data_IF_252262400669
#
_entry.id   IF_252262400669
#
_cell.length_a   1.000
_cell.length_b   1.000
_cell.length_c   1.000
_cell.angle_alpha   90.00
_cell.angle_beta   90.00
_cell.angle_gamma   90.00
#
_symmetry.space_group_name_H-M   'P 1'
#
loop_
_entity.id
_entity.type
_entity.pdbx_description
1 polymer ?
#
# COMPACT_ATOMS: atom_id res chain seq x y z
N UNK A 1 19.08 -10.06 -18.46
CA UNK A 1 17.37 -9.48 -17.77
C UNK A 1 17.54 -8.97 -16.36
N UNK A 2 17.05 -7.97 -15.93
CA UNK A 2 17.72 -7.27 -14.92
C UNK A 2 16.30 -6.81 -13.99
N UNK A 3 16.83 -7.06 -13.02
CA UNK A 3 15.47 -6.29 -12.05
C UNK A 3 15.74 -5.18 -10.85
N UNK A 4 15.18 -4.43 -11.08
CA UNK A 4 14.80 -3.12 -10.47
C UNK A 4 13.90 -3.07 -9.39
N UNK A 5 14.22 -2.36 -8.34
CA UNK A 5 13.22 -2.51 -6.84
C UNK A 5 13.60 -0.65 -6.54
N UNK A 6 12.00 0.06 -6.44
CA UNK A 6 12.12 1.24 -6.09
C UNK A 6 11.41 1.04 -4.57
N UNK A 7 11.77 0.70 -3.45
CA UNK A 7 11.40 0.95 -2.52
C UNK A 7 12.43 2.12 -1.04
N UNK A 8 11.84 3.02 -0.95
CA UNK A 8 10.03 3.81 -1.10
C UNK A 8 10.03 4.19 -2.35
N UNK A 9 8.49 3.94 -2.90
CA UNK A 9 8.15 5.06 -3.91
C UNK A 9 7.78 6.44 -2.92
N UNK A 10 8.57 7.90 -3.65
CA UNK A 10 8.26 8.63 -2.87
C UNK A 10 7.26 9.78 -3.11
N UNK A 11 6.59 10.90 -2.58
CA UNK A 11 5.60 11.80 -3.02
C UNK A 11 4.43 10.93 -3.30
N UNK A 12 4.28 9.82 -2.45
CA UNK A 12 2.96 9.40 -2.58
C UNK A 12 2.38 9.36 -0.79
N UNK A 13 0.96 9.27 -0.73
CA UNK A 13 0.96 8.24 1.15
C UNK A 13 0.63 6.97 1.10
N UNK A 14 1.58 7.02 2.15
CA UNK A 14 1.88 5.46 2.92
C UNK A 14 2.66 4.82 2.00
N UNK A 15 3.14 3.81 2.38
CA UNK A 15 4.11 2.67 1.56
C UNK A 15 3.94 1.42 0.66
N UNK A 16 4.71 2.02 -0.50
CA UNK A 16 5.09 1.07 -1.66
C UNK A 16 6.36 1.06 -2.00
N UNK A 17 6.43 -0.63 -2.19
CA UNK A 17 7.11 -0.80 -3.22
C UNK A 17 6.91 -1.67 -4.92
N UNK A 18 7.64 -0.93 -5.56
CA UNK A 18 7.60 -1.43 -6.85
C UNK A 18 9.04 -2.08 -7.38
N UNK A 19 8.63 -3.31 -8.21
CA UNK A 19 9.90 -4.28 -8.35
C UNK A 19 9.48 -4.75 -10.23
N UNK A 20 10.25 -4.14 -10.80
CA UNK A 20 9.91 -4.30 -12.46
C UNK A 20 11.20 -5.25 -13.08
N UNK A 21 11.05 -6.14 -13.49
CA UNK A 21 12.14 -6.74 -14.41
C UNK A 21 11.84 -5.92 -15.95
N UNK A 22 13.44 -5.93 -16.89
CA UNK A 22 13.45 -5.13 -17.41
C UNK A 22 14.44 -5.94 -18.43
N UNK A 23 14.45 -6.19 -19.66
CA UNK A 23 14.83 -6.98 -21.03
C UNK A 23 14.42 -5.82 -22.45
N UNK A 24 15.72 -5.36 -23.00
CA UNK A 24 15.73 -4.88 -24.02
C UNK A 24 15.22 -3.08 -23.68
N UNK A 25 15.44 -2.92 -22.46
CA UNK A 25 15.53 -1.41 -22.09
C UNK A 25 13.84 -1.22 -21.97
N UNK A 26 12.90 -2.41 -21.94
CA UNK A 26 10.95 -2.28 -21.62
C UNK A 26 11.14 -3.02 -20.29
N UNK A 27 10.21 -2.69 -20.07
CA UNK A 27 9.33 -3.45 -18.68
C UNK A 27 8.87 -4.81 -19.32
N UNK A 28 9.24 -6.08 -18.46
CA UNK A 28 7.93 -7.20 -19.36
C UNK A 28 7.78 -7.49 -17.68
N UNK A 29 7.75 -7.39 -16.66
CA UNK A 29 6.88 -7.61 -15.68
C UNK A 29 6.88 -6.73 -14.70
N UNK A 30 6.26 -6.37 -13.81
CA UNK A 30 6.28 -5.43 -12.73
C UNK A 30 5.58 -6.28 -11.42
N UNK A 31 5.46 -5.88 -10.06
CA UNK A 31 5.28 -6.17 -8.85
C UNK A 31 5.07 -4.66 -8.12
N UNK A 32 3.91 -4.49 -7.70
CA UNK A 32 3.23 -3.92 -6.39
C UNK A 32 3.17 -4.35 -5.47
N UNK A 33 3.66 -3.65 -4.39
CA UNK A 33 3.60 -4.17 -2.93
C UNK A 33 3.26 -3.12 -1.77
N UNK A 34 2.25 -2.99 -1.50
CA UNK A 34 2.00 -2.37 -0.01
C UNK A 34 2.46 -2.73 1.28
N UNK A 35 3.45 -2.06 1.79
CA UNK A 35 4.35 -2.91 2.62
C UNK A 35 3.94 -2.55 4.30
N UNK A 36 2.35 -2.23 4.12
CA UNK A 36 2.81 -1.20 5.68
C UNK A 36 0.75 -2.19 5.75
N UNK A 37 0.15 -2.82 6.59
CA UNK A 37 -1.05 -2.93 7.16
C UNK A 37 -1.65 -2.74 8.55
N UNK A 38 -2.76 -2.01 8.79
CA UNK A 38 -2.94 -1.87 10.58
C UNK A 38 -4.31 -2.62 11.07
N UNK A 39 -4.95 -3.34 9.82
CA UNK A 39 -5.79 -4.01 10.29
C UNK A 39 -7.31 -3.22 10.86
N UNK A 40 -7.61 -2.34 10.43
CA UNK A 40 -8.77 -1.22 10.78
C UNK A 40 -10.15 -1.86 10.70
N UNK A 41 -10.27 -2.58 9.97
CA UNK A 41 -11.50 -3.88 10.35
C UNK A 41 -11.51 -4.49 11.39
N UNK A 42 -10.14 -5.47 11.61
CA UNK A 42 -10.21 -5.82 13.00
C UNK A 42 -10.83 -5.47 14.02
N UNK A 43 -9.96 -3.93 14.05
CA UNK A 43 -10.35 -3.33 15.21
C UNK A 43 -12.02 -2.61 15.49
N UNK A 44 -12.74 -2.38 14.13
CA UNK A 44 -14.18 -2.04 14.66
C UNK A 44 -14.72 -3.28 14.46
N UNK A 45 -14.37 -4.63 14.63
CA UNK A 45 -15.54 -5.86 14.83
C UNK A 45 -15.55 -5.58 16.76
N UNK A 46 -16.91 -6.00 16.88
CA UNK A 46 -18.02 -5.91 18.04
C UNK A 46 -18.10 -4.53 18.77
N UNK A 47 -17.49 -3.38 18.18
CA UNK A 47 -17.93 -1.87 18.12
C UNK A 47 -19.20 -1.46 17.72
N UNK A 48 -19.82 -0.44 18.34
CA UNK A 48 -21.25 -0.04 18.06
C UNK A 48 -20.88 0.70 16.43
N UNK A 49 -22.03 0.50 15.94
CA UNK A 49 -22.09 1.00 14.26
C UNK A 49 -21.97 2.36 14.10
N UNK A 50 -22.32 2.88 15.08
CA UNK A 50 -22.64 4.55 15.28
C UNK A 50 -21.06 5.17 15.45
N UNK A 51 -19.61 4.13 15.72
CA UNK A 51 -18.61 4.83 16.20
C UNK A 51 -17.93 4.16 14.90
N UNK A 52 -18.34 3.75 13.95
CA UNK A 52 -17.37 3.52 12.84
C UNK A 52 -16.81 4.90 12.20
N UNK A 53 -17.56 5.33 12.29
CA UNK A 53 -16.97 6.65 10.83
C UNK A 53 -16.09 7.57 11.66
N UNK A 54 -15.43 7.25 13.02
CA UNK A 54 -14.70 7.68 14.16
C UNK A 54 -13.56 7.15 13.49
N UNK A 55 -13.55 5.91 13.21
CA UNK A 55 -11.79 4.96 12.94
C UNK A 55 -12.07 4.78 11.62
N UNK A 56 -13.25 4.72 10.79
CA UNK A 56 -12.11 4.30 9.61
C UNK A 56 -12.82 5.87 9.01
N UNK A 57 -12.60 7.01 9.31
CA UNK A 57 -11.95 7.92 8.45
C UNK A 57 -10.37 8.69 9.03
N UNK A 58 -10.01 7.15 9.61
CA UNK A 58 -8.21 7.30 9.88
C UNK A 58 -7.80 6.21 9.29
N UNK A 59 -8.90 5.63 8.20
CA UNK A 59 -7.54 5.11 7.20
C UNK A 59 -6.95 5.76 6.64
N UNK A 60 -7.04 6.97 5.76
CA UNK A 60 -6.27 8.16 5.30
C UNK A 60 -6.08 8.98 5.54
N UNK A 61 -5.97 10.19 5.91
CA UNK A 61 -5.90 11.82 6.30
C UNK A 61 -5.26 12.50 5.24
N UNK A 62 -4.47 12.11 3.82
CA UNK A 62 -4.20 12.80 2.97
C UNK A 62 -5.18 12.94 2.36
#
# INVERSE_FOLDING_TARGET
MTKIVVDPVTRIEGHLRIQATVEGGKIVDAWASGTMWRGIETILKGRDPRDAWTFVSRICGV
#
